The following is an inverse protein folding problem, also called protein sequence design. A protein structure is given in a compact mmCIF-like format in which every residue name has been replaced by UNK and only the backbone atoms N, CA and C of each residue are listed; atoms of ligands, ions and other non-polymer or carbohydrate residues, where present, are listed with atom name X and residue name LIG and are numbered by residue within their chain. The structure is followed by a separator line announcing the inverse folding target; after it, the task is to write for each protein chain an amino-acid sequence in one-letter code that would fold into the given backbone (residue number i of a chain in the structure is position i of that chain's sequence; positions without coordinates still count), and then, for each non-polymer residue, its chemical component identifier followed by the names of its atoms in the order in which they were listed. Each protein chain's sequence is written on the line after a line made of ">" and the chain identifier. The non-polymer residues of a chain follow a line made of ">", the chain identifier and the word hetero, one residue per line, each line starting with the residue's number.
data_IF_437266811089
#
_entry.id   IF_437266811089
#
_cell.length_a   1.000
_cell.length_b   1.000
_cell.length_c   1.000
_cell.angle_alpha   90.00
_cell.angle_beta   90.00
_cell.angle_gamma   90.00
#
_symmetry.space_group_name_H-M   'P 1'
#
loop_
_entity.id
_entity.type
_entity.pdbx_description
1 polymer ?
#
# COMPACT_ATOMS: atom_id res chain seq x y z
N UNK A 1 7.54 27.46 -7.52
CA UNK A 1 6.49 28.37 -6.51
C UNK A 1 7.35 30.02 -7.02
N UNK A 2 6.45 30.75 -7.29
CA UNK A 2 6.71 32.40 -7.40
C UNK A 2 6.12 32.76 -6.72
N UNK A 3 7.01 33.46 -5.77
CA UNK A 3 6.90 34.66 -4.46
C UNK A 3 6.27 35.97 -5.02
N UNK A 4 5.11 36.45 -4.62
CA UNK A 4 4.97 37.96 -5.14
C UNK A 4 5.83 39.24 -4.89
N UNK A 5 6.46 40.18 -5.89
CA UNK A 5 7.68 41.16 -5.06
C UNK A 5 6.81 42.22 -4.21
N UNK A 6 7.60 42.10 -3.14
CA UNK A 6 7.56 43.19 -2.31
C UNK A 6 8.81 44.04 -2.80
N UNK A 7 8.24 45.70 -2.62
CA UNK A 7 9.35 46.45 -3.13
C UNK A 7 10.95 46.51 -2.86
N UNK A 8 11.41 45.26 -1.82
CA UNK A 8 12.74 45.28 -1.78
C UNK A 8 13.36 44.10 -2.66
N UNK A 9 14.46 44.21 -3.17
CA UNK A 9 15.17 43.16 -3.86
C UNK A 9 15.29 41.96 -3.65
N UNK A 10 13.92 41.15 -3.48
CA UNK A 10 13.61 39.37 -3.27
C UNK A 10 14.16 39.09 -4.60
N UNK A 11 15.16 38.16 -4.18
CA UNK A 11 15.53 37.05 -5.16
C UNK A 11 14.78 35.77 -5.27
N UNK A 12 13.50 36.02 -6.75
CA UNK A 12 13.24 34.47 -6.64
C UNK A 12 13.56 33.23 -7.81
N UNK A 13 13.58 32.27 -6.94
CA UNK A 13 14.19 31.05 -7.46
C UNK A 13 13.49 30.29 -7.18
N UNK A 14 12.96 29.69 -9.24
CA UNK A 14 12.89 28.17 -9.30
C UNK A 14 13.77 27.22 -9.12
N UNK A 15 12.76 26.27 -8.12
CA UNK A 15 13.77 25.07 -7.53
C UNK A 15 13.19 23.82 -8.11
N UNK A 16 12.01 23.78 -8.42
CA UNK A 16 11.03 22.48 -9.11
C UNK A 16 10.21 23.38 -10.30
N UNK A 17 10.20 22.57 -11.50
CA UNK A 17 9.52 23.24 -12.74
C UNK A 17 9.11 21.56 -13.23
N UNK A 18 7.85 20.95 -13.31
CA UNK A 18 7.71 19.85 -13.65
C UNK A 18 5.97 20.10 -14.22
N UNK A 19 5.78 19.38 -15.68
CA UNK A 19 5.02 19.49 -15.99
C UNK A 19 3.69 18.16 -15.20
N UNK A 20 4.04 17.30 -14.23
CA UNK A 20 3.45 16.33 -13.46
C UNK A 20 3.29 17.05 -12.51
N UNK A 21 3.42 18.28 -12.12
CA UNK A 21 2.97 18.79 -11.04
C UNK A 21 0.94 19.47 -11.13
N UNK A 22 1.26 20.21 -12.31
CA UNK A 22 -0.17 20.26 -12.76
C UNK A 22 -1.02 20.91 -12.15
N UNK A 23 -0.36 22.50 -12.03
CA UNK A 23 -0.79 23.32 -10.97
C UNK A 23 -1.66 24.43 -11.99
N UNK A 24 -3.05 24.66 -10.95
CA UNK A 24 -4.08 25.44 -12.26
C UNK A 24 -4.56 26.36 -10.95
N UNK A 25 -4.12 27.88 -11.94
CA UNK A 25 -4.57 29.23 -11.14
C UNK A 25 -6.08 29.11 -10.58
N UNK A 26 -6.85 27.95 -10.89
CA UNK A 26 -8.04 28.45 -10.35
C UNK A 26 -8.09 27.68 -9.18
N UNK A 27 -7.18 26.88 -9.07
CA UNK A 27 -6.92 25.69 -7.38
C UNK A 27 -5.55 26.26 -6.96
N UNK A 28 -5.99 27.00 -6.07
CA UNK A 28 -5.26 28.12 -5.18
C UNK A 28 -4.54 27.01 -4.02
N UNK A 29 -3.11 27.24 -4.23
CA UNK A 29 -2.01 26.39 -3.42
C UNK A 29 -2.58 26.29 -2.01
N UNK A 30 -2.46 25.40 -1.02
CA UNK A 30 -2.48 26.13 0.58
C UNK A 30 -0.92 25.06 0.68
N UNK A 31 -0.41 25.64 1.83
CA UNK A 31 0.92 24.94 1.74
C UNK A 31 1.60 25.42 3.29
N UNK A 32 2.25 24.47 3.49
CA UNK A 32 2.85 24.45 5.34
C UNK A 32 4.52 23.72 5.38
N UNK A 33 5.31 24.06 6.21
CA UNK A 33 7.03 24.07 5.93
C UNK A 33 6.92 23.57 7.20
N UNK A 34 7.89 22.07 7.29
CA UNK A 34 8.34 21.41 8.54
C UNK A 34 9.45 21.93 8.34
N UNK A 35 10.22 22.26 9.37
CA UNK A 35 11.70 22.74 9.80
C UNK A 35 12.15 21.92 10.86
N UNK A 36 12.88 20.68 10.80
CA UNK A 36 13.63 19.77 11.77
C UNK A 36 15.13 19.91 11.62
N UNK A 37 15.96 20.36 12.77
CA UNK A 37 16.89 20.58 12.31
C UNK A 37 17.78 20.84 11.23
N UNK A 38 18.26 20.02 10.29
CA UNK A 38 18.54 19.98 9.12
C UNK A 38 17.91 19.88 7.98
N UNK A 39 16.69 19.03 8.63
CA UNK A 39 15.47 19.22 7.19
C UNK A 39 14.54 19.72 6.98
N UNK A 40 14.23 20.54 5.75
CA UNK A 40 13.00 21.34 5.54
C UNK A 40 12.02 20.96 4.47
N UNK A 41 11.27 20.82 5.03
CA UNK A 41 10.02 19.86 4.64
C UNK A 41 8.79 20.85 4.13
N UNK A 42 8.42 20.66 2.87
CA UNK A 42 7.49 21.52 2.09
C UNK A 42 6.03 20.97 1.93
N UNK A 43 4.89 20.69 2.52
CA UNK A 43 3.73 20.32 2.19
C UNK A 43 3.03 21.19 1.63
N UNK A 44 2.33 20.22 0.59
CA UNK A 44 1.40 21.30 -0.28
C UNK A 44 0.01 20.40 -0.76
N UNK A 45 -1.07 21.25 -1.11
CA UNK A 45 -2.36 20.59 -2.03
C UNK A 45 -2.92 21.86 -2.33
N UNK A 46 -3.83 21.48 -3.41
CA UNK A 46 -4.41 22.23 -4.29
C UNK A 46 -6.06 21.92 -4.79
N UNK A 47 -6.60 20.76 -4.01
CA UNK A 47 -7.74 20.22 -4.29
C UNK A 47 -8.27 19.97 -5.58
N UNK A 48 -7.44 19.73 -6.30
CA UNK A 48 -7.00 19.02 -7.82
C UNK A 48 -5.77 18.02 -7.61
N UNK A 49 -4.74 18.09 -7.21
CA UNK A 49 -3.62 17.15 -7.10
C UNK A 49 -3.68 16.47 -5.91
N UNK A 50 -3.21 14.98 -5.93
CA UNK A 50 -3.01 14.37 -4.90
C UNK A 50 -1.87 15.32 -3.80
N UNK A 51 -1.96 15.41 -2.37
CA UNK A 51 -1.04 15.99 -1.51
C UNK A 51 0.23 15.35 -1.73
N UNK A 52 0.85 16.55 -1.56
CA UNK A 52 2.34 16.12 -1.68
C UNK A 52 3.24 16.83 -1.05
N UNK A 53 4.69 16.29 -0.62
CA UNK A 53 5.57 17.29 0.02
C UNK A 53 6.67 16.76 -1.09
N UNK A 54 8.04 17.91 -0.62
CA UNK A 54 9.28 18.20 -0.91
C UNK A 54 9.95 18.23 0.05
N UNK A 55 11.34 17.71 0.16
CA UNK A 55 12.19 17.39 1.08
C UNK A 55 13.35 18.59 0.46
N UNK A 56 13.24 19.88 1.08
CA UNK A 56 13.99 21.01 0.51
C UNK A 56 15.63 20.52 0.71
N UNK A 57 16.13 19.47 1.18
CA UNK A 57 17.55 19.49 1.60
C UNK A 57 17.89 18.39 0.23
N UNK A 58 16.86 17.14 -0.21
CA UNK A 58 17.30 16.81 -1.35
C UNK A 58 17.58 17.47 -2.53
N UNK A 59 16.55 18.30 -2.98
CA UNK A 59 16.88 19.38 -4.25
C UNK A 59 17.73 19.93 -4.34
N UNK A 60 18.69 20.63 -3.28
CA UNK A 60 19.33 21.01 -3.01
C UNK A 60 21.11 20.56 -3.38
N UNK A 61 20.89 19.52 -2.98
CA UNK A 61 22.20 18.61 -3.27
C UNK A 61 22.27 17.95 -4.96
N UNK A 62 21.27 18.88 -5.71
CA UNK A 62 21.21 18.16 -7.11
C UNK A 62 21.21 19.83 -8.00
N UNK A 63 21.63 21.06 -7.19
CA UNK A 63 22.54 22.15 -8.31
C UNK A 63 23.75 22.05 -7.99
N UNK A 64 23.98 22.09 -9.49
CA UNK A 64 25.34 22.21 -10.03
C UNK A 64 24.99 23.67 -10.64
N UNK A 65 25.95 24.83 -10.02
CA UNK A 65 26.32 26.15 -10.79
C UNK A 65 24.69 27.03 -10.67
N UNK A 66 24.43 27.05 -9.56
CA UNK A 66 23.33 27.60 -9.44
C UNK A 66 21.53 27.59 -10.34
N UNK A 67 22.01 26.29 -11.28
CA UNK A 67 20.98 25.99 -12.22
C UNK A 67 19.72 24.98 -11.20
N UNK A 68 18.84 24.75 -10.80
CA UNK A 68 18.22 23.62 -10.05
C UNK A 68 18.21 22.63 -11.71
N UNK A 69 18.68 21.57 -11.15
CA UNK A 69 19.67 20.41 -12.62
C UNK A 69 17.91 19.18 -12.47
N UNK A 70 16.95 19.56 -11.92
CA UNK A 70 15.22 19.07 -11.69
C UNK A 70 14.77 20.07 -13.14
N UNK A 71 15.20 19.57 -14.42
CA UNK A 71 14.57 19.85 -15.85
C UNK A 71 13.18 19.08 -15.35
N UNK A 72 11.93 19.05 -16.77
CA UNK A 72 11.04 19.08 -16.27
C UNK A 72 10.80 17.30 -15.99
N UNK A 73 11.33 16.75 -16.69
CA UNK A 73 11.54 15.17 -17.28
C UNK A 73 12.27 14.13 -15.77
N UNK A 74 12.63 15.17 -15.03
CA UNK A 74 13.45 14.00 -13.90
C UNK A 74 12.38 13.84 -12.51
N UNK A 75 11.53 15.16 -12.23
CA UNK A 75 11.08 14.66 -11.19
C UNK A 75 9.48 14.07 -11.22
N UNK A 76 9.52 12.42 -10.43
CA UNK A 76 8.21 11.38 -10.25
C UNK A 76 7.96 12.35 -8.98
N UNK A 77 6.75 12.80 -9.70
CA UNK A 77 5.33 13.44 -8.93
C UNK A 77 5.47 12.22 -8.06
N UNK A 78 5.58 10.90 -8.95
CA UNK A 78 4.74 9.61 -7.29
C UNK A 78 5.84 9.56 -6.18
N UNK A 79 6.81 9.94 -6.40
CA UNK A 79 7.40 9.58 -5.04
C UNK A 79 7.51 11.09 -4.61
N UNK A 80 6.80 11.91 -4.55
CA UNK A 80 6.49 12.98 -3.72
C UNK A 80 5.29 13.36 -3.13
N UNK A 81 4.04 11.88 -3.62
CA UNK A 81 2.72 12.33 -2.90
C UNK A 81 2.87 12.24 -1.62
N UNK A 82 1.87 11.94 -0.56
CA UNK A 82 1.55 11.98 0.52
C UNK A 82 1.08 10.49 0.23
N UNK A 83 -0.09 10.34 -0.13
CA UNK A 83 -0.35 8.81 -0.74
C UNK A 83 -0.22 8.26 -1.20
N UNK A 84 0.72 7.64 -1.80
CA UNK A 84 1.23 6.99 -2.95
C UNK A 84 0.00 6.22 -3.89
N UNK A 85 -0.01 5.93 -4.85
CA UNK A 85 -0.62 4.75 -5.32
C UNK A 85 0.20 4.12 -5.33
N UNK A 86 0.20 2.80 -4.46
CA UNK A 86 0.67 1.29 -4.56
C UNK A 86 0.41 -0.13 -5.11
N UNK A 87 1.01 -0.40 -6.53
CA UNK A 87 0.50 -1.62 -6.73
C UNK A 87 0.67 -2.62 -5.02
N UNK A 88 -0.85 -3.15 -5.15
CA UNK A 88 -0.72 -3.84 -4.12
C UNK A 88 -0.65 -5.90 -4.68
N UNK A 89 0.15 -6.51 -3.83
CA UNK A 89 0.34 -7.68 -4.07
C UNK A 89 -1.06 -8.59 -4.02
N UNK A 90 -0.91 -9.81 -5.39
CA UNK A 90 -2.08 -10.11 -5.71
C UNK A 90 -1.67 -11.91 -5.20
N UNK A 91 -2.30 -12.64 -4.90
CA UNK A 91 -2.17 -13.47 -4.34
C UNK A 91 -3.14 -14.92 -4.90
N UNK A 92 -2.28 -15.31 -5.93
CA UNK A 92 -3.26 -16.42 -7.11
C UNK A 92 -2.88 -18.01 -6.26
N UNK A 93 -3.91 -18.58 -6.08
CA UNK A 93 -3.67 -20.24 -5.87
C UNK A 93 -3.47 -20.51 -7.12
N UNK A 94 -2.50 -21.61 -7.64
CA UNK A 94 -2.05 -22.23 -8.76
C UNK A 94 -2.37 -23.70 -8.92
N UNK A 95 -2.47 -24.88 -7.81
CA UNK A 95 -2.80 -25.83 -7.65
C UNK A 95 -2.78 -26.47 -6.33
N UNK A 96 -3.31 -27.60 -6.11
CA UNK A 96 -3.36 -28.22 -4.87
C UNK A 96 -2.45 -30.11 -5.03
N UNK A 97 -1.20 -29.93 -4.17
CA UNK A 97 -0.59 -30.76 -4.37
C UNK A 97 -0.62 -31.85 -3.18
N UNK A 98 -0.23 -33.33 -3.54
CA UNK A 98 -0.32 -33.88 -2.56
C UNK A 98 0.91 -33.66 -1.27
N UNK A 99 1.10 -34.12 -0.19
CA UNK A 99 2.10 -34.28 0.76
C UNK A 99 1.19 -32.98 1.55
N UNK A 100 2.21 -32.47 2.70
CA UNK A 100 1.62 -31.00 3.86
C UNK A 100 0.58 -31.77 5.03
N UNK A 101 0.38 -30.98 5.80
CA UNK A 101 -0.59 -31.06 7.31
C UNK A 101 -1.67 -30.18 6.90
N UNK A 102 -1.92 -30.00 6.06
CA UNK A 102 -3.45 -29.02 5.73
C UNK A 102 -4.87 -29.64 6.56
N UNK A 103 -5.40 -29.37 6.79
CA UNK A 103 -6.57 -30.03 7.26
C UNK A 103 -7.76 -30.03 6.47
N UNK A 104 -9.21 -30.03 6.78
CA UNK A 104 -10.21 -29.54 5.51
C UNK A 104 -10.45 -28.25 6.09
N UNK A 105 -11.52 -27.79 5.18
CA UNK A 105 -11.54 -26.14 5.11
C UNK A 105 -11.64 -25.42 4.06
N UNK A 106 -12.01 -24.29 4.20
CA UNK A 106 -11.86 -24.00 2.74
C UNK A 106 -10.85 -22.53 3.17
N UNK A 107 -9.73 -22.12 1.96
CA UNK A 107 -8.64 -21.78 2.05
C UNK A 107 -8.89 -20.74 1.25
N UNK A 108 -8.10 -18.85 1.61
CA UNK A 108 -7.57 -18.41 1.17
C UNK A 108 -7.18 -17.10 1.64
N UNK A 109 -6.25 -16.77 0.32
CA UNK A 109 -4.68 -16.41 0.90
C UNK A 109 -4.98 -14.71 0.47
N UNK A 110 -4.03 -13.80 0.90
CA UNK A 110 -4.05 -12.41 1.10
C UNK A 110 -2.50 -11.97 1.44
N UNK A 111 -2.23 -11.00 0.79
CA UNK A 111 -0.14 -10.35 1.31
C UNK A 111 -0.43 -8.95 1.59
N UNK A 112 0.13 -8.13 2.06
CA UNK A 112 0.01 -7.01 2.21
C UNK A 112 1.69 -6.38 2.74
N UNK A 113 2.00 -5.33 1.96
CA UNK A 113 3.54 -4.57 2.71
C UNK A 113 3.37 -4.58 4.31
N UNK A 114 4.82 -4.95 4.82
CA UNK A 114 5.50 -4.94 6.22
C UNK A 114 6.66 -4.78 6.57
N UNK A 115 7.15 -4.21 7.06
CA UNK A 115 8.49 -3.70 7.50
C UNK A 115 9.10 -5.18 8.32
N UNK A 116 10.50 -5.26 8.44
CA UNK A 116 11.23 -6.24 9.55
C UNK A 116 10.43 -7.06 10.08
N UNK A 117 9.80 -6.40 10.98
CA UNK A 117 9.18 -6.72 12.50
C UNK A 117 8.29 -7.52 12.24
N UNK A 118 7.24 -7.39 10.91
CA UNK A 118 6.40 -7.83 10.60
C UNK A 118 4.73 -6.80 10.46
N UNK A 119 5.57 -5.71 10.96
CA UNK A 119 3.92 -4.92 10.71
C UNK A 119 3.42 -4.36 10.33
N UNK A 120 2.27 -4.20 9.58
CA UNK A 120 1.65 -4.20 8.08
C UNK A 120 1.87 -2.26 8.20
N UNK A 121 2.45 -2.28 6.79
CA UNK A 121 2.80 -1.06 6.39
C UNK A 121 1.23 -0.50 4.98
N UNK A 122 0.90 -1.56 4.81
CA UNK A 122 -0.40 -1.48 3.79
C UNK A 122 -1.50 -2.06 4.32
N UNK A 123 -2.48 -1.75 2.75
CA UNK A 123 -3.93 -2.82 3.34
C UNK A 123 -3.75 -3.78 2.84
N UNK A 124 -4.13 -5.05 2.97
CA UNK A 124 -4.13 -6.54 2.08
C UNK A 124 -5.55 -6.37 1.09
N UNK A 125 -5.23 -5.75 0.03
CA UNK A 125 -6.03 -5.24 -0.71
C UNK A 125 -6.81 -6.71 -1.31
N UNK A 126 -5.95 -7.97 -2.08
CA UNK A 126 -6.53 -9.03 -3.28
C UNK A 126 -6.69 -10.06 -2.13
N UNK A 127 -7.57 -10.62 -2.15
CA UNK A 127 -7.77 -11.84 -1.61
C UNK A 127 -8.07 -12.76 -2.21
N UNK A 128 -7.57 -13.91 -2.48
CA UNK A 128 -7.43 -15.23 -3.37
C UNK A 128 -8.67 -15.98 -3.49
N UNK A 129 -9.06 -16.58 -4.70
CA UNK A 129 -10.60 -17.33 -4.34
C UNK A 129 -10.30 -18.76 -3.38
N UNK A 130 -11.59 -18.75 -3.14
CA UNK A 130 -11.31 -19.73 -1.89
C UNK A 130 -11.17 -21.31 -2.71
N UNK A 131 -10.01 -21.78 -1.74
CA UNK A 131 -9.68 -23.20 -2.48
C UNK A 131 -10.41 -23.92 -1.39
N UNK A 132 -11.64 -24.98 -1.20
CA UNK A 132 -11.67 -25.66 -0.74
C UNK A 132 -10.79 -27.18 -1.01
N UNK A 133 -10.70 -27.61 0.40
CA UNK A 133 -9.57 -28.96 0.66
C UNK A 133 -11.05 -30.14 1.95
N UNK A 134 -11.35 -30.79 0.45
CA UNK A 134 -12.53 -31.70 1.14
C UNK A 134 -12.29 -32.91 0.88
N UNK A 135 -12.75 -33.57 1.15
CA UNK A 135 -13.00 -35.73 0.99
C UNK A 135 -13.88 -35.33 0.76
N UNK A 136 -15.23 -34.79 1.59
CA UNK A 136 -16.42 -35.75 1.23
C UNK A 136 -16.85 -34.19 1.63
N UNK A 137 -17.66 -32.98 0.60
CA UNK A 137 -18.58 -32.05 1.10
C UNK A 137 -19.72 -32.16 2.11
N UNK A 138 -20.16 -33.53 2.34
CA UNK A 138 -21.82 -34.02 3.12
C UNK A 138 -21.24 -34.57 4.20
N UNK A 139 -20.03 -34.60 5.14
CA UNK A 139 -19.66 -35.18 6.28
C UNK A 139 -18.86 -34.09 7.25
N UNK A 140 -18.95 -33.09 6.51
CA UNK A 140 -17.47 -31.96 7.19
C UNK A 140 -17.86 -31.22 8.36
N UNK A 141 -18.30 -31.73 9.36
CA UNK A 141 -18.61 -31.21 10.98
C UNK A 141 -17.42 -31.43 11.63
N UNK A 142 -16.36 -31.88 10.98
CA UNK A 142 -14.42 -32.03 11.85
C UNK A 142 -14.03 -31.66 10.62
N UNK A 143 -12.84 -31.33 11.89
CA UNK A 143 -11.46 -30.85 10.90
C UNK A 143 -10.71 -31.96 11.10
N UNK A 144 -10.50 -32.81 9.80
CA UNK A 144 -9.51 -33.62 8.91
C UNK A 144 -8.56 -33.69 9.03
N UNK A 145 -7.01 -33.99 8.47
CA UNK A 145 -6.25 -34.18 7.69
C UNK A 145 -6.25 -34.74 6.30
N UNK A 146 -5.83 -33.50 5.68
CA UNK A 146 -5.71 -33.67 4.66
C UNK A 146 -4.86 -34.72 3.30
N UNK A 147 -3.47 -34.37 4.03
CA UNK A 147 -2.51 -34.34 3.40
C UNK A 147 -2.07 -34.00 1.94
N UNK A 148 -2.57 -32.73 2.14
CA UNK A 148 -2.41 -31.68 0.34
C UNK A 148 -1.55 -30.59 1.02
N UNK A 149 -1.08 -29.88 0.03
CA UNK A 149 -0.34 -28.18 0.19
C UNK A 149 -1.14 -27.84 -0.96
N UNK A 150 -1.07 -26.40 -0.54
CA UNK A 150 -1.49 -25.52 -1.94
C UNK A 150 -0.52 -24.74 -2.13
N UNK A 151 -0.26 -24.58 -3.77
CA UNK A 151 0.57 -23.96 -4.44
C UNK A 151 0.02 -22.61 -4.57
N UNK A 152 0.97 -21.55 -4.36
CA UNK A 152 0.67 -20.02 -4.44
C UNK A 152 1.72 -19.35 -5.17
N UNK A 153 0.93 -18.44 -5.93
CA UNK A 153 2.21 -17.17 -6.68
C UNK A 153 1.63 -15.74 -5.92
N UNK A 154 2.48 -14.79 -5.49
CA UNK A 154 2.27 -13.79 -5.11
C UNK A 154 2.76 -12.86 -6.45
N UNK A 155 2.07 -11.91 -7.43
CA UNK A 155 2.56 -11.00 -8.11
C UNK A 155 2.08 -9.59 -8.09
N UNK A 156 2.71 -8.78 -8.67
CA UNK A 156 2.83 -7.35 -8.63
C UNK A 156 3.58 -7.02 -7.24
N UNK A 157 4.84 -7.20 -6.71
CA UNK A 157 5.25 -7.37 -6.04
C UNK A 157 5.93 -5.94 -5.49
N UNK A 158 6.06 -4.55 -5.25
CA UNK A 158 6.67 -3.52 -5.93
C UNK A 158 7.56 -3.63 -4.91
N UNK A 159 9.03 -2.92 -5.11
CA UNK A 159 10.34 -3.08 -5.29
C UNK A 159 10.91 -1.72 -4.22
N UNK A 160 10.12 -1.45 -3.83
CA UNK A 160 10.02 -0.01 -2.86
C UNK A 160 9.59 -0.53 -1.71
N UNK A 161 8.88 -1.37 -1.48
CA UNK A 161 9.16 -2.24 -0.45
C UNK A 161 10.20 -3.26 0.30
N UNK A 162 10.53 -3.23 1.30
CA UNK A 162 11.88 -4.33 1.37
C UNK A 162 10.88 -5.80 1.63
N UNK A 163 9.96 -5.64 2.26
CA UNK A 163 8.95 -7.16 2.91
C UNK A 163 7.73 -6.78 2.60
N UNK A 164 7.27 -8.16 2.81
CA UNK A 164 5.65 -8.66 2.69
C UNK A 164 5.16 -9.37 3.53
N UNK A 165 4.27 -9.40 4.18
CA UNK A 165 3.28 -10.60 4.82
C UNK A 165 2.27 -11.02 3.83
N UNK A 166 2.56 -12.53 4.05
CA UNK A 166 1.73 -13.56 3.70
C UNK A 166 0.61 -14.01 4.74
N UNK A 167 -0.78 -13.81 4.40
CA UNK A 167 -1.82 -14.36 5.38
C UNK A 167 -2.42 -15.50 4.41
N UNK A 168 -2.80 -16.51 5.22
CA UNK A 168 -4.25 -17.28 5.05
C UNK A 168 -5.46 -16.94 5.92
N UNK A 169 -6.38 -17.26 5.15
CA UNK A 169 -7.78 -17.17 6.05
C UNK A 169 -8.45 -18.46 5.65
N UNK A 170 -8.19 -19.46 6.86
CA UNK A 170 -9.14 -20.94 6.82
C UNK A 170 -10.38 -20.51 6.87
N UNK A 171 -11.67 -21.38 6.53
CA UNK A 171 -12.90 -21.03 7.10
C UNK A 171 -13.18 -22.59 7.27
N UNK A 172 -13.71 -22.79 8.37
CA UNK A 172 -14.38 -24.20 9.13
C UNK A 172 -15.93 -23.60 9.88
N UNK A 173 -16.64 -24.15 9.42
CA UNK A 173 -18.27 -23.91 9.43
C UNK A 173 -18.87 -22.88 9.81
N UNK A 174 -18.10 -21.65 9.04
CA UNK A 174 -18.56 -20.23 8.61
C UNK A 174 -17.52 -19.43 9.72
N UNK A 175 -16.63 -20.21 10.20
CA UNK A 175 -15.87 -19.43 11.31
C UNK A 175 -14.37 -18.88 10.40
N UNK A 176 -13.92 -17.67 10.24
CA UNK A 176 -12.87 -17.37 9.09
C UNK A 176 -11.68 -16.92 10.49
N UNK A 177 -10.76 -17.72 10.61
CA UNK A 177 -9.63 -17.40 11.43
C UNK A 177 -8.42 -17.19 10.24
N UNK A 178 -8.35 -16.03 10.57
CA UNK A 178 -6.32 -15.85 9.62
C UNK A 178 -5.22 -15.69 10.40
N UNK A 179 -4.29 -16.49 10.10
CA UNK A 179 -2.63 -16.34 9.84
C UNK A 179 -1.73 -16.20 9.50
N UNK A 180 -1.21 -15.58 10.26
CA UNK A 180 0.71 -14.55 9.39
C UNK A 180 0.98 -16.80 8.83
N UNK A 181 1.38 -16.56 7.78
CA UNK A 181 1.74 -17.60 7.74
C UNK A 181 3.47 -17.37 8.06
N UNK A 182 4.47 -16.05 6.88
CA UNK A 182 5.57 -15.45 7.22
C UNK A 182 5.91 -14.02 6.70
N UNK A 183 6.79 -13.64 6.87
CA UNK A 183 7.56 -12.05 6.29
C UNK A 183 8.50 -12.48 5.29
N UNK A 184 8.46 -12.10 4.25
CA UNK A 184 9.16 -12.42 3.17
C UNK A 184 9.69 -11.04 2.89
N UNK A 185 11.32 -11.11 1.92
CA UNK A 185 11.85 -9.96 1.60
C UNK A 185 11.50 -10.41 0.27
N UNK A 186 11.14 -9.33 -0.11
CA UNK A 186 10.77 -8.71 -2.09
C UNK A 186 11.92 -9.00 -2.58
N UNK A 187 12.76 -9.98 -3.53
CA UNK A 187 13.77 -9.85 -4.20
C UNK A 187 13.55 -9.75 -5.93
N UNK A 188 12.06 -9.71 -6.07
CA UNK A 188 11.24 -10.10 -7.46
C UNK A 188 10.09 -9.84 -7.53
N UNK A 189 9.55 -9.00 -8.52
CA UNK A 189 7.96 -8.84 -8.85
C UNK A 189 7.36 -10.23 -8.70
N UNK A 190 7.64 -11.18 -8.92
CA UNK A 190 6.70 -12.27 -8.57
C UNK A 190 7.58 -13.43 -7.22
N UNK A 191 6.94 -14.15 -6.39
CA UNK A 191 6.94 -15.10 -5.56
C UNK A 191 6.61 -16.06 -5.64
N UNK A 192 6.50 -17.21 -5.18
CA UNK A 192 6.01 -18.71 -5.85
C UNK A 192 6.20 -19.37 -4.16
N UNK A 193 4.98 -19.91 -3.17
CA UNK A 193 5.32 -20.52 -2.59
C UNK A 193 4.12 -21.60 -2.36
N UNK A 194 4.84 -22.71 -1.38
CA UNK A 194 4.30 -24.37 -0.94
C UNK A 194 3.53 -23.74 0.52
N UNK A 195 2.25 -23.61 0.55
CA UNK A 195 1.83 -23.97 2.05
C UNK A 195 1.80 -25.63 2.49
N UNK A 196 2.16 -25.68 3.30
CA UNK A 196 1.79 -26.76 3.94
C UNK A 196 0.99 -27.21 5.30
N UNK A 197 0.50 -26.17 5.55
CA UNK A 197 -0.27 -26.10 6.62
C UNK A 197 0.70 -26.01 7.51
N UNK A 198 1.78 -25.56 7.77
CA UNK A 198 2.31 -25.50 9.07
C UNK A 198 2.29 -24.01 9.63
N UNK A 199 1.97 -23.60 9.86
CA UNK A 199 2.05 -22.30 10.73
C UNK A 199 3.58 -21.60 11.41
N UNK A 200 4.36 -21.14 11.00
CA UNK A 200 5.56 -20.70 12.31
C UNK A 200 5.29 -19.78 13.11
N UNK A 201 4.43 -19.03 12.93
CA UNK A 201 3.86 -17.76 13.75
C UNK A 201 2.38 -17.99 14.00
N UNK A 202 2.49 -19.33 15.17
CA UNK A 202 1.07 -19.50 15.78
C UNK A 202 0.65 -18.42 16.93
N UNK A 203 1.38 -17.47 17.51
CA UNK A 203 1.59 -16.56 18.23
C UNK A 203 1.14 -15.23 18.14
N UNK A 204 0.67 -14.94 17.13
CA UNK A 204 0.24 -13.92 16.07
C UNK A 204 -1.18 -14.02 15.98
N UNK A 205 -1.95 -13.45 16.93
CA UNK A 205 -3.47 -13.27 17.21
C UNK A 205 -3.72 -12.18 15.90
N UNK A 206 -4.01 -12.31 15.00
CA UNK A 206 -4.61 -11.50 13.73
C UNK A 206 -5.80 -11.22 13.46
N UNK A 207 -6.39 -10.35 13.91
CA UNK A 207 -8.04 -10.12 13.76
C UNK A 207 -8.17 -10.55 12.07
N UNK A 208 -9.58 -10.90 11.81
CA UNK A 208 -10.09 -11.09 10.38
C UNK A 208 -10.08 -9.35 10.25
N UNK A 209 -11.00 -8.31 10.84
CA UNK A 209 -11.04 -7.23 10.44
C UNK A 209 -10.00 -6.49 10.39
N UNK A 210 -8.82 -6.74 10.98
CA UNK A 210 -7.60 -6.03 10.95
C UNK A 210 -7.13 -6.63 9.18
N UNK A 211 -6.95 -8.15 8.73
CA UNK A 211 -6.65 -8.30 7.60
C UNK A 211 -7.62 -7.20 6.24
N UNK A 212 -9.29 -7.32 7.21
CA UNK A 212 -9.88 -6.83 6.04
C UNK A 212 -10.67 -5.66 5.55
N UNK A 213 -9.94 -4.87 6.50
CA UNK A 213 -10.24 -3.33 6.77
C UNK A 213 -9.36 -2.32 6.38
N UNK A 214 -9.80 -1.22 5.08
CA UNK A 214 -9.18 -0.57 4.66
C UNK A 214 -8.90 0.29 4.70
N UNK A 215 -7.92 1.24 5.27
CA UNK A 215 -7.95 2.34 4.91
C UNK A 215 -7.74 3.26 3.79
N UNK A 216 -8.53 4.65 3.93
CA UNK A 216 -9.29 5.54 2.67
C UNK A 216 -7.72 5.86 2.16
N UNK A 217 -7.95 6.05 0.75
CA UNK A 217 -6.87 5.88 -0.11
C UNK A 217 -7.46 7.54 -0.18
N UNK A 218 -7.17 8.47 0.14
CA UNK A 218 -7.00 9.85 -0.20
C UNK A 218 -6.44 10.63 -1.67
N UNK A 219 -6.83 11.32 -2.54
CA UNK A 219 -6.75 11.46 -3.47
C UNK A 219 -6.38 13.04 -3.86
N UNK A 220 -7.24 13.95 -2.62
CA UNK A 220 -7.11 15.13 -2.79
C UNK A 220 -7.41 15.66 -1.58
N UNK A 221 -6.49 16.89 -1.04
CA UNK A 221 -7.65 17.79 -0.01
C UNK A 221 -7.20 19.15 -0.46
N UNK A 222 -8.05 19.68 0.09
CA UNK A 222 -8.56 21.30 -0.47
C UNK A 222 -7.14 22.17 0.33
N UNK A 223 -6.98 21.93 1.94
CA UNK A 223 -5.92 22.99 2.78
C UNK A 223 -4.77 21.87 3.50
N UNK A 224 -3.96 22.44 3.88
CA UNK A 224 -3.09 21.62 4.78
C UNK A 224 -2.29 22.41 5.84
N UNK A 225 -2.48 22.37 7.33
CA UNK A 225 -1.98 22.59 8.56
C UNK A 225 -1.53 21.70 9.31
N UNK A 226 -0.78 22.03 10.44
CA UNK A 226 -0.26 21.26 11.60
C UNK A 226 -0.84 21.82 12.92
N UNK A 227 -0.94 21.01 14.22
CA UNK A 227 -1.05 21.18 15.27
C UNK A 227 -0.68 20.28 16.02
N UNK A 228 0.02 20.67 17.06
CA UNK A 228 0.49 19.65 17.70
C UNK A 228 1.75 18.88 17.25
N UNK A 229 2.29 19.28 16.15
CA UNK A 229 3.29 17.97 15.27
C UNK A 229 2.75 17.25 14.48
N UNK A 230 1.33 17.10 14.62
CA UNK A 230 0.62 16.17 12.78
C UNK A 230 -0.01 17.18 12.51
N UNK A 231 0.54 16.99 10.93
CA UNK A 231 -0.23 16.99 9.76
C UNK A 231 -1.38 17.23 9.57
N UNK A 232 -2.49 18.38 9.10
CA UNK A 232 -3.90 18.14 8.89
C UNK A 232 -4.18 18.35 7.50
N UNK A 233 -4.52 17.63 6.89
CA UNK A 233 -5.18 18.05 5.74
C UNK A 233 -6.97 18.14 5.77
N UNK A 234 -7.67 19.16 5.27
CA UNK A 234 -9.04 19.13 5.43
C UNK A 234 -9.76 18.98 4.02
N UNK A 235 -10.83 18.86 3.66
CA UNK A 235 -11.79 18.61 2.92
C UNK A 235 -11.29 17.42 1.56
N UNK A 236 -10.79 16.10 2.89
CA UNK A 236 -10.73 15.12 1.71
C UNK A 236 -11.60 14.35 1.20
N UNK A 237 -10.83 13.89 -0.16
CA UNK A 237 -11.94 13.18 -1.49
C UNK A 237 -10.97 12.17 -1.72
N UNK A 238 -12.13 10.95 -1.68
CA UNK A 238 -11.77 9.81 -1.67
C UNK A 238 -11.73 8.95 -3.01
N UNK A 239 -10.94 8.37 -3.83
CA UNK A 239 -11.10 7.48 -4.83
C UNK A 239 -11.66 6.13 -4.63
N UNK A 240 -12.80 6.21 -4.56
CA UNK A 240 -13.75 4.48 -4.54
C UNK A 240 -13.35 3.75 -4.97
N UNK A 241 -12.36 2.61 -4.85
CA UNK A 241 -12.18 1.85 -5.81
C UNK A 241 -13.07 0.48 -6.05
N UNK A 242 -13.75 0.63 -6.96
CA UNK A 242 -15.43 0.18 -7.18
C UNK A 242 -14.98 -1.53 -6.91
N UNK A 243 -14.84 -2.12 -5.82
CA UNK A 243 -15.11 -3.84 -5.45
C UNK A 243 -16.11 -4.47 -6.20
N UNK A 244 -15.65 -5.04 -7.62
CA UNK A 244 -16.71 -5.67 -8.47
C UNK A 244 -16.19 -7.36 -8.25
N UNK A 245 -15.84 -7.59 -6.81
CA UNK A 245 -15.65 -8.96 -6.87
C UNK A 245 -17.15 -10.00 -6.12
N UNK A 246 -17.82 -8.65 -5.63
CA UNK A 246 -19.61 -9.40 -5.11
C UNK A 246 -20.45 -9.52 -6.48
N UNK A 247 -20.14 -8.47 -7.12
CA UNK A 247 -20.52 -8.71 -8.76
C UNK A 247 -20.48 -9.84 -9.59
N UNK A 248 -19.07 -10.20 -9.67
CA UNK A 248 -18.22 -11.19 -10.42
C UNK A 248 -18.84 -12.35 -9.79
N UNK A 249 -18.71 -12.69 -8.11
CA UNK A 249 -19.21 -14.03 -7.73
C UNK A 249 -20.87 -14.18 -7.52
N UNK A 250 -21.93 -13.33 -8.61
CA UNK A 250 -22.82 -13.28 -8.78
C UNK A 250 -23.17 -14.10 -10.04
N UNK A 251 -22.02 -13.63 -11.29
CA UNK A 251 -22.08 -14.25 -12.62
C UNK A 251 -22.25 -16.03 -12.79
N UNK A 252 -23.71 -15.86 -12.73
CA UNK A 252 -23.15 -17.84 -13.28
C UNK A 252 -22.14 -18.42 -14.10
#
# INVERSE_FOLDING_TARGET
>A
INQAQGNTSGFYTTFVNADCLNFNINYPISSWIKVDDCNIRIYFTDDLNNPRYIDYNDFQKVTIDNCPLLESDELDCDKIKIFPETCYPEVVVTDVVSGGQNTSGVYQFTACYSDVRSNRVTDCFYVSNPTPLFNNPITEDEEYPMSKSIKLRVSNLNKDFKYFNLYVIKTIKGVRTPYLIETFEINSDNFSYIYTGINKNINQNVSIDEILSRRPHYTKAKSISESNGYLLLSSLSENRILNLQPVINKLP
#
